data_IF_249608178605
#
_entry.id   IF_249608178605
#
_cell.length_a   1.000
_cell.length_b   1.000
_cell.length_c   1.000
_cell.angle_alpha   90.00
_cell.angle_beta   90.00
_cell.angle_gamma   90.00
#
_symmetry.space_group_name_H-M   'P 1'
#
loop_
_entity.id
_entity.type
_entity.pdbx_description
1 polymer ?
#
# COMPACT_ATOMS: atom_id res chain seq x y z
N UNK A 1 15.05 24.74 86.45
CA UNK A 1 14.35 23.65 86.16
C UNK A 1 14.48 23.41 84.91
N UNK A 2 15.44 23.30 83.62
CA UNK A 2 16.25 22.16 83.52
C UNK A 2 15.48 21.19 83.53
N UNK A 3 15.73 20.72 81.80
CA UNK A 3 15.13 19.75 80.49
C UNK A 3 15.86 20.09 79.40
N UNK A 4 16.80 19.15 79.39
CA UNK A 4 17.67 18.95 78.07
C UNK A 4 17.00 18.47 77.04
N UNK A 5 18.00 18.46 76.08
CA UNK A 5 18.02 18.21 74.48
C UNK A 5 17.63 17.74 73.13
N UNK A 6 17.55 17.67 72.21
CA UNK A 6 19.15 17.83 71.51
C UNK A 6 19.28 18.23 70.06
N UNK A 7 20.26 18.63 69.31
CA UNK A 7 20.67 18.54 68.00
C UNK A 7 20.30 17.51 67.36
N UNK A 8 19.85 17.65 66.48
CA UNK A 8 19.91 16.32 65.07
C UNK A 8 19.60 16.96 64.01
N UNK A 9 21.07 16.87 62.97
CA UNK A 9 21.03 16.86 61.75
C UNK A 9 19.58 16.16 60.65
N UNK A 10 19.87 16.75 60.08
CA UNK A 10 18.90 16.50 58.62
C UNK A 10 19.04 17.11 57.34
N UNK A 11 19.75 18.14 56.90
CA UNK A 11 19.77 17.76 55.57
C UNK A 11 19.38 16.79 54.85
N UNK A 12 17.95 17.22 54.31
CA UNK A 12 17.38 16.32 52.61
C UNK A 12 16.76 17.44 51.93
N UNK A 13 17.92 16.93 51.06
CA UNK A 13 17.83 17.48 49.38
C UNK A 13 16.88 16.68 49.08
N UNK A 14 15.72 17.44 48.78
CA UNK A 14 14.46 16.49 47.72
C UNK A 14 15.17 16.59 46.85
N UNK A 15 15.46 15.91 46.16
CA UNK A 15 16.19 15.63 44.62
C UNK A 15 14.93 15.50 43.78
N UNK A 16 15.42 16.02 42.59
CA UNK A 16 15.05 16.04 40.89
C UNK A 16 13.85 14.39 40.74
N UNK A 17 12.57 15.10 40.97
CA UNK A 17 11.52 14.44 40.12
C UNK A 17 11.59 14.20 38.87
N UNK A 18 12.37 14.26 37.94
CA UNK A 18 12.10 13.93 36.69
C UNK A 18 12.19 12.35 36.27
N UNK A 19 10.59 12.18 36.42
CA UNK A 19 9.54 11.01 36.16
C UNK A 19 9.88 11.42 34.55
N UNK A 20 10.91 11.15 33.60
CA UNK A 20 10.78 10.76 32.57
C UNK A 20 9.95 9.77 31.79
N UNK A 21 9.32 10.23 31.28
CA UNK A 21 8.47 9.02 30.10
C UNK A 21 9.28 8.50 29.95
N UNK A 22 9.41 6.76 30.22
CA UNK A 22 10.48 5.72 29.16
C UNK A 22 9.99 5.90 28.14
N UNK A 23 10.98 5.75 26.87
CA UNK A 23 10.53 6.30 25.48
C UNK A 23 10.17 5.00 25.34
N UNK A 24 8.51 4.51 25.26
CA UNK A 24 8.16 2.60 24.82
C UNK A 24 8.65 3.03 23.28
N UNK A 25 8.99 1.87 22.99
CA UNK A 25 9.26 1.94 21.40
C UNK A 25 8.30 0.86 20.94
N UNK A 26 7.54 1.03 19.74
CA UNK A 26 6.23 -0.05 19.29
C UNK A 26 6.51 -0.63 18.00
N UNK A 27 7.37 -1.33 17.70
CA UNK A 27 7.39 -1.96 16.54
C UNK A 27 6.33 -2.61 15.71
N UNK A 28 6.12 -2.57 14.89
CA UNK A 28 4.53 -2.89 14.03
C UNK A 28 5.37 -4.12 12.73
N UNK A 29 4.99 -5.30 13.44
CA UNK A 29 5.23 -6.38 12.25
C UNK A 29 3.89 -7.24 10.91
N UNK A 30 4.18 -7.03 10.00
CA UNK A 30 3.39 -7.83 9.29
C UNK A 30 3.30 -9.43 9.54
N UNK A 31 2.23 -9.99 9.64
CA UNK A 31 1.94 -11.29 10.38
C UNK A 31 2.68 -12.25 8.82
N UNK A 32 3.67 -13.10 8.81
CA UNK A 32 3.95 -13.69 8.08
C UNK A 32 3.19 -14.82 7.52
N UNK A 33 2.47 -15.23 6.56
CA UNK A 33 1.38 -15.71 5.78
C UNK A 33 1.78 -17.37 6.40
N UNK A 34 3.07 -17.80 6.56
CA UNK A 34 3.51 -18.98 6.88
C UNK A 34 3.38 -19.80 7.82
N UNK A 35 2.75 -18.37 9.45
CA UNK A 35 2.85 -19.02 10.87
C UNK A 35 1.22 -19.51 11.04
N UNK A 36 0.39 -19.14 10.27
CA UNK A 36 -1.19 -19.69 10.18
C UNK A 36 -1.41 -21.40 9.77
N UNK A 37 -0.40 -21.78 9.18
CA UNK A 37 0.38 -23.17 8.07
C UNK A 37 1.35 -24.14 9.62
N UNK A 38 1.90 -23.35 10.28
CA UNK A 38 3.14 -23.87 11.33
C UNK A 38 2.79 -23.85 12.15
N UNK A 39 1.92 -23.48 13.35
CA UNK A 39 1.60 -23.17 14.71
C UNK A 39 0.00 -23.68 14.48
N UNK A 40 -0.27 -24.40 15.75
CA UNK A 40 -1.90 -25.14 16.18
C UNK A 40 -2.16 -23.56 17.67
N UNK A 41 -1.17 -22.81 17.69
CA UNK A 41 -1.34 -22.19 18.73
C UNK A 41 -1.79 -20.53 17.99
N UNK A 42 -2.83 -19.70 18.37
CA UNK A 42 -2.76 -18.17 18.16
C UNK A 42 -1.74 -17.39 18.67
N UNK A 43 -1.06 -16.81 17.58
CA UNK A 43 0.05 -15.55 18.18
C UNK A 43 -0.69 -14.46 18.79
N UNK A 44 -0.22 -14.00 20.08
CA UNK A 44 -0.94 -12.62 20.47
C UNK A 44 -0.97 -11.79 19.64
N UNK A 45 -1.84 -10.88 19.64
CA UNK A 45 -1.76 -9.55 18.96
C UNK A 45 -0.62 -8.36 19.40
N UNK A 46 -0.27 -9.10 20.65
CA UNK A 46 0.79 -8.16 21.37
C UNK A 46 2.21 -8.92 22.00
N UNK A 47 3.63 -8.81 22.48
CA UNK A 47 4.34 -9.46 22.64
C UNK A 47 4.85 -8.18 23.34
N UNK A 48 5.26 -7.88 24.55
CA UNK A 48 6.14 -7.47 25.40
C UNK A 48 7.57 -7.86 25.77
N UNK A 49 8.77 -7.26 24.88
CA UNK A 49 9.67 -7.69 25.61
C UNK A 49 10.67 -7.11 26.44
N UNK A 50 11.49 -8.24 27.50
CA UNK A 50 11.70 -8.21 28.74
C UNK A 50 12.78 -6.53 28.80
N UNK A 51 12.98 -5.96 27.08
CA UNK A 51 13.61 -4.62 27.55
C UNK A 51 12.61 -3.45 27.58
N UNK A 52 11.34 -3.66 27.28
CA UNK A 52 10.23 -2.47 27.56
C UNK A 52 9.57 -2.51 26.35
N UNK A 53 10.23 -3.03 25.15
CA UNK A 53 9.68 -3.12 23.76
C UNK A 53 8.28 -3.70 23.39
N UNK A 54 7.31 -3.20 22.65
CA UNK A 54 6.23 -3.84 22.16
C UNK A 54 5.94 -4.11 21.22
N UNK A 55 5.94 -5.51 20.76
CA UNK A 55 5.56 -6.16 19.78
C UNK A 55 4.20 -6.18 19.28
N UNK A 56 3.76 -5.14 18.45
CA UNK A 56 2.71 -5.18 17.98
C UNK A 56 2.15 -5.93 16.46
N UNK A 57 1.48 -7.69 16.39
CA UNK A 57 1.85 -8.04 15.30
C UNK A 57 -0.18 -7.91 14.91
N UNK A 58 -0.22 -6.88 13.83
CA UNK A 58 -0.72 -6.75 12.73
C UNK A 58 -1.07 -7.16 11.57
N UNK A 59 -2.50 -7.82 11.48
CA UNK A 59 -2.74 -8.53 9.90
C UNK A 59 -3.44 -7.30 9.41
N UNK A 60 -3.39 -5.99 9.59
CA UNK A 60 -3.61 -4.96 8.74
C UNK A 60 -2.99 -4.06 8.43
N UNK A 61 -2.04 -3.73 7.56
CA UNK A 61 -1.16 -2.88 6.78
C UNK A 61 -1.54 -1.45 7.35
N UNK A 62 -1.00 -0.80 7.77
CA UNK A 62 -1.23 0.65 8.18
C UNK A 62 -1.72 1.32 7.09
N UNK A 63 -1.08 1.16 6.02
CA UNK A 63 -1.42 1.75 4.46
C UNK A 63 -2.89 1.74 3.72
N UNK A 64 -3.50 0.45 4.40
CA UNK A 64 -4.84 0.08 4.06
C UNK A 64 -5.78 0.71 4.51
N UNK A 65 -5.57 1.61 5.60
CA UNK A 65 -6.49 2.80 6.35
C UNK A 65 -6.65 3.87 6.00
N UNK A 66 -5.36 4.64 5.38
CA UNK A 66 -5.33 5.55 4.11
C UNK A 66 -5.94 5.96 3.26
N UNK A 67 -6.19 4.98 2.78
CA UNK A 67 -6.75 5.18 1.34
C UNK A 67 -8.33 4.53 1.23
N UNK A 68 -9.15 4.09 2.05
CA UNK A 68 -10.83 3.53 2.02
C UNK A 68 -11.13 2.55 3.15
N UNK A 69 -10.91 3.09 4.19
CA UNK A 69 -11.77 1.97 5.20
C UNK A 69 -12.82 3.14 6.25
N UNK A 70 -13.76 3.52 4.47
CA UNK A 70 -14.79 3.51 5.15
C UNK A 70 -15.69 2.59 6.20
N UNK A 71 -15.68 3.03 7.31
CA UNK A 71 -16.26 2.09 8.05
C UNK A 71 -17.51 1.91 7.73
N UNK A 72 -18.09 0.40 7.36
CA UNK A 72 -19.10 -0.37 6.94
C UNK A 72 -19.84 -1.04 8.30
N UNK A 73 -20.37 0.06 8.58
CA UNK A 73 -21.42 -0.47 9.64
C UNK A 73 -22.83 -1.41 8.71
N UNK A 74 -22.51 -2.67 9.10
CA UNK A 74 -24.16 -3.43 9.20
C UNK A 74 -24.95 -3.53 8.13
N UNK A 75 -24.11 -4.58 7.08
CA UNK A 75 -24.85 -5.37 6.21
C UNK A 75 -23.81 -5.89 5.36
N UNK A 76 -24.03 -7.17 5.14
CA UNK A 76 -23.10 -8.51 4.11
C UNK A 76 -22.26 -7.58 3.27
N UNK A 77 -20.99 -7.83 3.69
CA UNK A 77 -20.19 -6.76 2.90
C UNK A 77 -19.54 -7.36 1.52
N UNK A 78 -20.49 -7.07 0.67
CA UNK A 78 -20.46 -7.90 -0.89
C UNK A 78 -19.04 -7.13 -1.32
N UNK A 79 -17.87 -8.71 -1.12
CA UNK A 79 -16.89 -8.73 -1.91
C UNK A 79 -16.64 -7.67 -2.78
N UNK A 80 -15.79 -6.44 -3.52
CA UNK A 80 -16.27 -5.84 -4.52
C UNK A 80 -15.69 -6.36 -4.90
N UNK A 81 -15.76 -6.88 -6.20
CA UNK A 81 -15.25 -7.51 -7.33
C UNK A 81 -14.36 -6.65 -8.55
N UNK A 82 -13.22 -6.77 -8.33
CA UNK A 82 -12.12 -5.73 -9.26
C UNK A 82 -12.21 -6.23 -10.69
N UNK A 83 -13.00 -7.20 -11.34
CA UNK A 83 -13.46 -7.34 -12.05
C UNK A 83 -14.75 -7.72 -12.55
N UNK A 84 -15.70 -7.36 -13.20
CA UNK A 84 -17.15 -7.58 -13.13
C UNK A 84 -17.37 -8.32 -14.83
N UNK A 85 -17.97 -9.28 -14.85
CA UNK A 85 -18.09 -9.64 -16.48
C UNK A 85 -19.82 -9.70 -16.14
N UNK A 86 -20.69 -8.59 -17.24
CA UNK A 86 -22.14 -8.65 -16.97
C UNK A 86 -23.02 -10.00 -17.67
N UNK A 87 -23.87 -10.20 -17.42
CA UNK A 87 -24.79 -11.30 -18.77
C UNK A 87 -24.98 -10.57 -20.19
N UNK A 88 -24.64 -9.53 -20.70
CA UNK A 88 -24.59 -9.30 -21.59
C UNK A 88 -23.11 -9.36 -22.56
N UNK A 89 -22.07 -9.96 -21.39
CA UNK A 89 -20.54 -10.13 -22.20
C UNK A 89 -19.77 -8.35 -22.04
N UNK A 90 -20.44 -7.35 -21.24
CA UNK A 90 -19.85 -6.26 -20.97
C UNK A 90 -19.22 -6.88 -19.78
N UNK A 91 -18.07 -6.01 -19.82
CA UNK A 91 -16.78 -6.47 -18.61
C UNK A 91 -17.08 -4.65 -17.67
N UNK A 92 -16.91 -4.12 -16.17
CA UNK A 92 -16.11 -3.43 -15.78
C UNK A 92 -15.53 -3.60 -14.96
N UNK A 93 -14.38 -2.88 -15.07
CA UNK A 93 -13.30 -2.38 -13.90
C UNK A 93 -13.11 -2.17 -12.72
N UNK A 94 -13.16 -2.65 -11.66
CA UNK A 94 -13.78 -1.81 -10.12
C UNK A 94 -12.28 -1.82 -9.41
N UNK A 95 -11.29 -0.61 -9.59
CA UNK A 95 -9.52 -0.34 -9.05
C UNK A 95 -10.12 0.58 -7.44
N UNK A 96 -10.48 -0.12 -6.36
CA UNK A 96 -10.22 0.73 -5.67
C UNK A 96 -8.93 0.74 -5.15
N UNK A 97 -8.09 -0.14 -5.23
CA UNK A 97 -6.80 0.21 -4.49
C UNK A 97 -5.47 0.24 -5.57
N UNK A 98 -4.38 0.40 -5.25
CA UNK A 98 -3.25 0.29 -6.43
C UNK A 98 -3.81 -0.83 -6.98
N UNK A 99 -3.45 -2.12 -5.93
CA UNK A 99 -2.57 -3.08 -6.50
C UNK A 99 -3.91 -3.99 -8.09
N UNK A 100 -5.53 -3.04 -7.38
CA UNK A 100 -6.50 -3.36 -8.47
C UNK A 100 -6.58 -2.85 -10.14
N UNK A 101 -5.72 -1.73 -10.03
CA UNK A 101 -4.90 -1.47 -11.27
C UNK A 101 -4.06 -2.07 -11.90
N UNK A 102 -2.84 -2.58 -11.34
CA UNK A 102 -2.19 -3.50 -11.19
C UNK A 102 -2.96 -4.65 -12.22
N UNK A 103 -3.50 -5.43 -11.43
CA UNK A 103 -4.20 -6.38 -11.64
C UNK A 103 -5.38 -6.55 -12.88
N UNK A 104 -5.81 -5.63 -12.74
CA UNK A 104 -6.61 -5.36 -14.13
C UNK A 104 -5.86 -4.89 -15.42
N UNK A 105 -4.68 -4.21 -14.87
CA UNK A 105 -3.87 -3.69 -16.64
C UNK A 105 -3.48 -5.38 -16.68
N UNK A 106 -2.69 -5.93 -16.08
CA UNK A 106 -2.27 -7.12 -16.59
C UNK A 106 -3.36 -8.34 -16.82
N UNK A 107 -4.78 -8.17 -17.00
CA UNK A 107 -6.23 -8.87 -17.09
C UNK A 107 -6.13 -8.49 -18.58
N UNK A 108 -6.58 -6.96 -19.15
CA UNK A 108 -6.39 -6.48 -19.97
C UNK A 108 -5.18 -6.91 -21.11
N UNK A 109 -4.37 -6.99 -20.75
CA UNK A 109 -2.92 -7.05 -21.70
C UNK A 109 -2.79 -8.26 -21.86
N UNK A 110 -3.60 -9.73 -21.21
CA UNK A 110 -3.52 -10.46 -21.47
C UNK A 110 -4.59 -10.86 -22.72
N UNK A 111 -5.67 -10.43 -22.33
CA UNK A 111 -6.73 -10.43 -23.42
C UNK A 111 -6.35 -9.47 -24.56
N UNK A 112 -5.92 -8.52 -24.44
CA UNK A 112 -5.84 -7.71 -25.50
C UNK A 112 -7.20 -6.84 -25.84
N UNK A 113 -7.44 -6.39 -24.65
CA UNK A 113 -8.83 -5.29 -24.14
C UNK A 113 -8.10 -3.75 -23.85
N UNK A 114 -7.70 -3.43 -25.21
CA UNK A 114 -6.90 -2.60 -24.93
C UNK A 114 -7.98 -0.92 -25.23
N UNK A 115 -8.78 -1.30 -25.23
CA UNK A 115 -10.44 -0.27 -25.31
C UNK A 115 -10.81 -0.50 -23.65
N UNK A 116 -10.62 -1.12 -23.42
CA UNK A 116 -11.69 -1.70 -22.20
C UNK A 116 -10.46 -0.67 -21.10
N UNK A 117 -9.43 -0.95 -21.19
CA UNK A 117 -8.14 0.05 -20.60
C UNK A 117 -8.56 1.36 -20.77
N UNK A 118 -8.43 2.05 -21.88
CA UNK A 118 -8.65 3.07 -22.48
C UNK A 118 -9.66 4.06 -21.70
N UNK A 119 -11.15 2.76 -21.76
CA UNK A 119 -12.04 3.31 -21.18
C UNK A 119 -12.39 3.61 -19.97
N UNK A 120 -11.79 2.75 -18.83
CA UNK A 120 -12.19 2.60 -17.49
C UNK A 120 -11.02 2.84 -16.95
N UNK A 121 -9.75 2.59 -17.19
CA UNK A 121 -8.83 1.63 -16.35
C UNK A 121 -7.98 3.38 -16.57
N UNK A 122 -7.41 3.80 -17.48
CA UNK A 122 -6.89 5.35 -18.04
C UNK A 122 -7.41 6.62 -17.27
N UNK A 123 -6.16 7.19 -16.53
CA UNK A 123 -6.18 8.67 -15.89
C UNK A 123 -6.84 9.21 -16.97
N UNK A 124 -8.01 9.88 -17.15
CA UNK A 124 -8.33 11.33 -17.67
C UNK A 124 -7.30 12.22 -17.65
N UNK A 125 -6.36 12.55 -17.54
CA UNK A 125 -5.27 13.34 -17.67
C UNK A 125 -4.54 12.54 -18.77
N UNK A 126 -4.45 11.09 -19.00
CA UNK A 126 -3.20 10.57 -19.56
C UNK A 126 -4.28 10.34 -21.07
N UNK A 127 -5.37 9.97 -21.03
CA UNK A 127 -6.13 10.38 -22.33
C UNK A 127 -5.76 11.52 -22.42
N UNK A 128 -6.28 12.62 -21.76
CA UNK A 128 -6.08 14.01 -22.62
C UNK A 128 -4.60 14.33 -23.39
N UNK A 129 -3.74 13.92 -22.57
CA UNK A 129 -2.10 13.72 -23.66
C UNK A 129 -2.12 13.10 -24.10
N UNK A 130 -2.85 11.91 -24.67
CA UNK A 130 -2.16 10.79 -25.61
C UNK A 130 -3.54 11.92 -27.09
N UNK A 131 -4.61 12.54 -26.57
CA UNK A 131 -5.44 13.03 -27.26
C UNK A 131 -4.61 14.70 -28.06
N UNK A 132 -4.30 15.63 -27.04
CA UNK A 132 -3.46 16.89 -27.75
C UNK A 132 -2.38 16.44 -27.83
N UNK A 133 -1.47 15.45 -28.51
CA UNK A 133 -0.73 14.59 -28.97
C UNK A 133 -1.04 14.34 -30.34
N UNK A 134 -2.61 14.53 -30.62
CA UNK A 134 -2.76 13.74 -31.84
C UNK A 134 -2.53 11.84 -31.91
N UNK A 135 -2.64 11.32 -30.71
CA UNK A 135 -2.09 9.99 -30.75
C UNK A 135 -3.60 9.34 -30.62
N UNK A 136 -5.05 9.90 -29.39
CA UNK A 136 -5.72 9.24 -29.03
C UNK A 136 -5.95 7.94 -28.53
N UNK A 137 -6.56 7.11 -28.86
CA UNK A 137 -6.59 6.00 -28.35
C UNK A 137 -5.57 4.88 -29.03
N UNK A 138 -5.88 5.08 -30.48
CA UNK A 138 -4.62 4.33 -31.24
C UNK A 138 -3.11 4.56 -31.26
N UNK A 139 -2.72 5.80 -30.42
CA UNK A 139 -1.51 5.63 -30.11
C UNK A 139 -1.22 4.89 -28.88
N UNK A 140 -2.48 5.01 -27.75
CA UNK A 140 -2.00 4.48 -26.68
C UNK A 140 -2.41 2.83 -27.04
N UNK A 141 -3.46 2.23 -27.68
CA UNK A 141 -3.26 0.77 -27.90
C UNK A 141 -2.24 0.07 -28.66
N UNK A 142 -0.96 1.34 -29.49
CA UNK A 142 0.10 0.77 -30.25
C UNK A 142 0.83 0.93 -29.60
N UNK A 143 1.08 1.45 -28.40
CA UNK A 143 1.83 1.53 -27.32
C UNK A 143 2.04 0.08 -26.32
N UNK A 144 0.62 0.17 -25.80
CA UNK A 144 0.34 -1.26 -25.02
C UNK A 144 0.54 -2.40 -25.44
N UNK A 145 0.38 -2.57 -27.01
CA UNK A 145 0.64 -3.59 -27.74
C UNK A 145 1.96 -3.58 -27.83
N UNK A 146 2.85 -2.71 -28.57
CA UNK A 146 4.19 -3.19 -28.58
C UNK A 146 4.53 -3.08 -28.09
N UNK A 147 4.53 -2.88 -26.14
CA UNK A 147 5.39 -3.20 -25.46
C UNK A 147 4.52 -4.19 -24.12
N UNK A 148 3.96 -4.77 -25.01
CA UNK A 148 2.42 -5.79 -24.00
C UNK A 148 3.83 -6.93 -22.93
N UNK A 149 4.75 -7.63 -23.85
CA UNK A 149 5.56 -8.12 -23.03
C UNK A 149 6.33 -7.72 -22.16
N UNK A 150 7.31 -6.64 -21.70
CA UNK A 150 7.97 -5.91 -21.34
C UNK A 150 7.07 -5.44 -19.84
N UNK A 151 6.08 -4.68 -20.41
CA UNK A 151 5.16 -3.98 -19.15
C UNK A 151 4.14 -5.21 -18.75
N UNK A 152 4.23 -6.53 -19.26
CA UNK A 152 3.34 -7.71 -17.98
C UNK A 152 4.72 -8.12 -17.09
N UNK A 153 5.67 -8.24 -17.74
CA UNK A 153 7.15 -8.74 -17.16
C UNK A 153 7.44 -7.94 -15.99
N UNK A 154 7.25 -6.43 -16.23
CA UNK A 154 7.37 -5.61 -15.02
C UNK A 154 6.25 -5.98 -13.94
N UNK A 155 4.69 -5.25 -14.42
CA UNK A 155 3.63 -5.50 -13.79
C UNK A 155 3.82 -7.08 -13.06
N UNK A 156 4.35 -8.18 -13.66
CA UNK A 156 4.59 -9.30 -12.25
C UNK A 156 5.58 -9.16 -11.29
N UNK A 157 6.51 -8.86 -11.65
CA UNK A 157 7.96 -8.33 -10.77
C UNK A 157 6.71 -7.61 -9.86
N UNK A 158 6.11 -6.78 -10.02
CA UNK A 158 5.45 -5.39 -9.42
C UNK A 158 4.77 -6.05 -8.27
N UNK A 159 3.69 -6.91 -9.16
CA UNK A 159 2.70 -7.56 -8.18
C UNK A 159 3.11 -8.85 -6.81
N UNK A 160 4.30 -9.15 -7.29
CA UNK A 160 5.01 -9.69 -5.77
C UNK A 160 5.75 -9.03 -4.64
N UNK A 161 6.00 -7.70 -5.66
CA UNK A 161 6.87 -6.68 -4.62
C UNK A 161 6.29 -5.73 -3.94
N UNK A 162 4.87 -5.52 -3.83
CA UNK A 162 4.06 -4.68 -3.51
C UNK A 162 4.02 -4.93 -1.84
N UNK A 163 4.58 -6.34 -1.25
CA UNK A 163 4.82 -6.52 -0.02
C UNK A 163 5.96 -6.90 0.20
N UNK A 164 7.30 -6.55 -0.89
CA UNK A 164 8.85 -6.71 -0.62
C UNK A 164 9.76 -5.96 -1.20
N UNK A 165 10.76 -6.15 -0.76
CA UNK A 165 11.90 -5.10 -0.96
C UNK A 165 11.98 -4.59 -2.28
N UNK A 166 11.51 -5.46 -3.71
CA UNK A 166 11.59 -5.35 -4.70
C UNK A 166 10.96 -4.16 -5.26
N UNK A 167 9.85 -3.13 -4.58
CA UNK A 167 9.09 -2.35 -4.87
C UNK A 167 9.24 -1.18 -3.64
N UNK A 168 10.04 0.04 -4.40
CA UNK A 168 9.59 1.30 -3.37
C UNK A 168 8.27 1.98 -3.75
N UNK A 169 7.43 2.28 -2.54
CA UNK A 169 6.09 2.92 -2.84
C UNK A 169 6.30 4.01 -2.28
N UNK A 170 5.92 4.81 -3.04
CA UNK A 170 6.22 6.41 -3.16
C UNK A 170 4.76 7.05 -3.25
N UNK A 171 4.44 8.29 -2.09
CA UNK A 171 3.12 9.04 -2.22
C UNK A 171 3.53 9.84 -3.77
N UNK A 172 2.65 9.84 -4.40
CA UNK A 172 2.61 11.33 -5.77
C UNK A 172 1.69 12.24 -5.17
N UNK A 173 2.39 13.32 -5.53
CA UNK A 173 1.65 14.88 -4.89
C UNK A 173 -0.23 14.77 -4.81
N UNK A 174 -0.41 13.90 -5.70
CA UNK A 174 -2.17 14.21 -5.95
C UNK A 174 -2.93 13.14 -4.91
N UNK A 175 -2.03 12.34 -4.17
CA UNK A 175 -3.06 11.37 -3.15
C UNK A 175 -2.87 10.08 -3.67
N UNK A 176 -2.10 10.07 -5.25
CA UNK A 176 -1.48 8.91 -5.76
C UNK A 176 -0.45 8.16 -5.13
N UNK A 177 -0.47 6.83 -5.70
CA UNK A 177 0.91 6.32 -5.75
C UNK A 177 1.75 5.95 -6.80
N UNK A 178 3.35 6.03 -6.75
CA UNK A 178 4.25 5.58 -7.43
C UNK A 178 4.79 4.36 -6.73
N UNK A 179 4.51 3.34 -7.46
CA UNK A 179 5.13 2.24 -7.40
C UNK A 179 6.41 2.09 -8.52
N UNK A 180 7.79 1.56 -7.65
CA UNK A 180 8.65 1.53 -8.63
C UNK A 180 9.85 0.62 -8.30
N UNK A 181 10.24 -0.01 -8.90
CA UNK A 181 11.58 -1.45 -8.93
C UNK A 181 12.58 -0.80 -8.15
N UNK A 182 13.01 -1.33 -7.50
CA UNK A 182 14.13 -0.94 -6.68
C UNK A 182 15.69 -0.89 -7.30
N UNK A 183 16.68 -0.31 -7.06
CA UNK A 183 17.68 -0.38 -7.86
C UNK A 183 18.21 -1.36 -8.37
N UNK A 184 18.12 -1.92 -7.28
CA UNK A 184 18.85 -3.51 -7.62
C UNK A 184 18.17 -4.93 -8.52
N UNK A 185 17.15 -4.24 -8.69
CA UNK A 185 16.49 -5.01 -9.95
C UNK A 185 15.85 -4.37 -10.93
N UNK A 186 15.65 -3.22 -10.95
CA UNK A 186 15.49 -1.95 -12.17
C UNK A 186 15.91 -2.91 -13.31
N UNK A 187 17.69 -2.69 -13.11
CA UNK A 187 18.25 -2.79 -14.39
C UNK A 187 17.74 -4.11 -15.53
N UNK A 188 17.11 -5.02 -15.00
CA UNK A 188 16.38 -6.16 -15.60
C UNK A 188 15.70 -6.01 -16.42
N UNK A 189 14.55 -4.44 -16.31
CA UNK A 189 13.72 -5.03 -16.59
C UNK A 189 13.34 -2.92 -17.44
N UNK A 190 12.35 -3.46 -18.94
CA UNK A 190 12.25 -2.15 -19.91
C UNK A 190 11.45 -1.20 -18.78
N UNK A 191 10.38 -1.53 -18.37
CA UNK A 191 9.46 -0.26 -17.70
C UNK A 191 10.28 -0.32 -16.23
N UNK A 192 9.89 0.32 -15.48
CA UNK A 192 10.26 0.54 -13.64
C UNK A 192 9.22 1.12 -12.67
N UNK A 193 8.76 1.81 -13.25
CA UNK A 193 7.75 2.83 -12.37
C UNK A 193 6.00 2.50 -12.64
N UNK A 194 5.48 2.33 -12.57
CA UNK A 194 4.08 2.48 -12.91
C UNK A 194 3.72 3.91 -11.43
N UNK A 195 2.77 4.68 -11.95
CA UNK A 195 2.19 5.62 -11.33
C UNK A 195 0.40 5.51 -11.42
N UNK A 196 -0.44 5.67 -10.11
CA UNK A 196 -1.50 5.27 -10.24
C UNK A 196 -2.25 6.83 -9.70
N UNK A 197 -3.36 7.05 -9.68
CA UNK A 197 -3.70 8.17 -9.52
C UNK A 197 -5.57 7.98 -9.06
N UNK A 198 -6.12 8.54 -7.79
CA UNK A 198 -7.42 8.85 -7.53
C UNK A 198 -8.31 9.95 -8.80
N UNK A 199 -9.28 9.35 -9.51
CA UNK A 199 -10.31 9.81 -9.83
C UNK A 199 -11.98 8.93 -9.45
N UNK A 200 -12.63 10.17 -9.18
CA UNK A 200 -13.99 9.79 -8.87
C UNK A 200 -14.01 8.97 -7.84
N UNK A 201 -13.27 8.86 -6.78
CA UNK A 201 -13.33 7.39 -5.63
C UNK A 201 -12.77 6.29 -6.06
N UNK A 202 -11.94 6.23 -7.39
CA UNK A 202 -11.47 4.68 -8.12
C UNK A 202 -9.94 5.36 -8.05
N UNK A 203 -9.07 4.42 -8.13
CA UNK A 203 -7.44 4.17 -8.34
C UNK A 203 -7.67 4.15 -10.24
N UNK A 204 -6.80 4.77 -11.14
CA UNK A 204 -6.52 4.68 -12.21
C UNK A 204 -4.79 4.50 -12.55
N UNK A 205 -5.16 4.24 -13.84
CA UNK A 205 -3.87 4.14 -14.16
C UNK A 205 -3.65 5.38 -14.91
N UNK A 206 -1.96 6.15 -14.11
CA UNK A 206 -1.96 7.26 -14.89
C UNK A 206 -0.63 7.12 -15.74
N UNK A 207 0.51 6.67 -15.47
CA UNK A 207 1.57 6.47 -16.24
C UNK A 207 2.26 4.85 -16.15
N UNK A 208 3.00 4.28 -16.89
CA UNK A 208 3.84 2.91 -17.32
C UNK A 208 5.15 3.99 -17.69
N UNK A 209 6.15 3.48 -17.21
CA UNK A 209 7.69 3.97 -17.79
C UNK A 209 8.60 3.26 -17.09
#
# INVERSE_FOLDING_TARGET
>A
MSGRAAALLGAIAVAVGAGGCKPYRIEHHTRPAFFQSASQAPLPDEIEMPDGTLIVYSTQNPLRNGLGAAEATGEAAKTVQIREENPDGSVILRSILPEHVVGNTMTCLRNEEYQLMWEQLLARSTRQAYEAQGLGYEGFAAFMQQNRREIMTTLNRMSFGFYGSDVVLERNGQGGLRARLSPFVSSQFKFTTIEVAPEDGVMKLLLIR
#
